data_IF_509861895502
#
_entry.id   IF_509861895502
#
_cell.length_a   1.000
_cell.length_b   1.000
_cell.length_c   1.000
_cell.angle_alpha   90.00
_cell.angle_beta   90.00
_cell.angle_gamma   90.00
#
_symmetry.space_group_name_H-M   'P 1'
#
loop_
_entity.id
_entity.type
_entity.pdbx_description
1 polymer ?
#
# COMPACT_ATOMS: atom_id res chain seq x y z
N UNK A 1 19.97 12.04 0.31
CA UNK A 1 19.59 12.79 1.53
C UNK A 1 18.80 13.99 1.28
N UNK A 2 17.57 13.90 0.78
CA UNK A 2 16.53 14.98 1.26
C UNK A 2 15.87 14.94 2.64
N UNK A 3 16.29 15.97 3.49
CA UNK A 3 15.84 16.08 4.51
C UNK A 3 14.04 16.32 4.14
N UNK A 4 13.77 15.99 5.70
CA UNK A 4 12.13 16.53 5.18
C UNK A 4 11.86 17.72 6.09
N UNK A 5 10.90 18.92 5.18
CA UNK A 5 10.70 19.60 6.06
C UNK A 5 11.51 21.11 6.56
N UNK A 6 12.50 21.28 5.69
CA UNK A 6 13.50 22.83 6.14
C UNK A 6 13.15 23.41 6.57
N UNK A 7 14.03 23.64 8.15
CA UNK A 7 13.94 24.44 9.29
C UNK A 7 13.48 25.99 8.94
N UNK A 8 13.77 26.42 8.41
CA UNK A 8 13.27 27.45 7.55
C UNK A 8 11.89 27.66 7.22
N UNK A 9 11.34 26.75 6.70
CA UNK A 9 9.70 26.58 7.28
C UNK A 9 8.95 26.82 7.76
N UNK A 10 9.31 25.84 8.97
CA UNK A 10 8.34 25.99 10.39
C UNK A 10 8.66 27.06 10.63
N UNK A 11 9.54 27.59 10.52
CA UNK A 11 9.97 29.45 10.82
C UNK A 11 9.10 30.35 10.72
N UNK A 12 9.58 30.42 9.70
CA UNK A 12 8.46 31.27 8.80
C UNK A 12 7.07 31.24 8.25
N UNK A 13 6.80 30.07 8.97
CA UNK A 13 5.20 29.65 9.34
C UNK A 13 4.76 30.24 10.82
N UNK A 14 5.54 30.11 11.61
CA UNK A 14 5.41 30.86 13.89
C UNK A 14 5.55 31.82 13.42
N UNK A 15 6.74 32.83 12.64
CA UNK A 15 6.81 34.13 13.13
C UNK A 15 6.07 34.86 12.00
N UNK A 16 5.43 34.68 11.18
CA UNK A 16 4.66 35.56 10.29
C UNK A 16 3.89 34.72 10.27
N UNK A 17 2.93 34.06 9.78
CA UNK A 17 1.51 33.33 9.52
C UNK A 17 0.89 33.17 10.39
N UNK A 18 1.15 32.47 11.24
CA UNK A 18 0.69 31.62 12.30
C UNK A 18 0.78 32.62 14.06
N UNK A 19 1.10 33.91 13.83
CA UNK A 19 1.33 34.88 14.51
C UNK A 19 -0.32 35.06 15.64
N UNK A 20 0.59 35.03 16.89
CA UNK A 20 -1.10 35.14 18.02
C UNK A 20 -1.86 36.72 17.86
N UNK A 21 -1.18 37.66 17.28
CA UNK A 21 -1.52 38.36 16.85
C UNK A 21 -2.20 38.58 15.28
N UNK A 22 -3.98 39.12 15.36
CA UNK A 22 -4.26 39.50 14.15
C UNK A 22 -3.63 40.06 13.59
N UNK A 23 -2.86 41.49 14.26
CA UNK A 23 -2.98 43.08 13.07
C UNK A 23 -1.30 42.27 12.84
N UNK A 24 -0.29 42.15 13.49
CA UNK A 24 1.11 41.53 12.63
C UNK A 24 1.01 40.31 11.77
N UNK A 25 -0.30 39.77 11.47
CA UNK A 25 -0.03 38.90 10.04
C UNK A 25 0.06 39.67 8.55
N UNK A 26 0.20 39.26 8.12
CA UNK A 26 0.92 39.53 6.62
C UNK A 26 -0.39 39.41 5.79
N UNK A 27 -0.85 40.31 5.04
CA UNK A 27 -1.92 40.06 3.98
C UNK A 27 -1.65 39.20 3.24
N UNK A 28 -2.52 38.39 2.24
CA UNK A 28 -2.13 37.48 0.98
C UNK A 28 -1.62 37.95 0.37
N UNK A 29 -1.65 39.56 -0.40
CA UNK A 29 -0.65 39.72 -1.24
C UNK A 29 1.14 40.02 -0.92
N UNK A 30 1.19 39.91 0.60
CA UNK A 30 2.20 40.08 1.05
C UNK A 30 2.93 38.99 1.19
N UNK A 31 1.94 38.08 1.51
CA UNK A 31 2.75 36.75 1.22
C UNK A 31 3.26 36.17 0.11
N UNK A 32 2.32 36.18 -1.14
CA UNK A 32 2.81 35.94 -2.36
C UNK A 32 3.68 36.81 -2.79
N UNK A 33 4.04 37.74 -2.61
CA UNK A 33 5.19 38.84 -2.67
C UNK A 33 6.56 38.72 -2.14
N UNK A 34 6.33 37.15 -1.16
CA UNK A 34 7.57 36.81 -0.14
C UNK A 34 8.65 36.13 -0.59
N UNK A 35 9.70 36.24 -0.41
CA UNK A 35 11.21 36.01 -1.22
C UNK A 35 10.99 34.42 -1.26
N UNK A 36 10.34 33.81 0.06
CA UNK A 36 10.30 32.69 0.07
C UNK A 36 9.08 31.86 -0.58
N UNK A 37 8.37 32.25 -0.59
CA UNK A 37 6.95 31.88 -1.48
C UNK A 37 7.62 31.81 -3.00
N UNK A 38 8.34 33.15 -3.64
CA UNK A 38 8.77 33.12 -4.46
C UNK A 38 9.71 31.92 -4.82
N UNK A 39 10.74 31.53 -3.72
CA UNK A 39 11.69 30.31 -4.07
C UNK A 39 11.17 29.04 -4.18
N UNK A 40 10.15 28.85 -3.21
CA UNK A 40 9.29 27.91 -3.23
C UNK A 40 8.42 27.35 -4.37
N UNK A 41 7.84 28.36 -4.61
CA UNK A 41 6.45 27.98 -5.73
C UNK A 41 7.16 28.85 -7.15
N UNK A 42 6.86 27.97 -8.10
CA UNK A 42 6.63 28.75 -9.46
C UNK A 42 5.74 29.46 -9.77
N UNK A 43 5.67 30.38 -10.78
CA UNK A 43 4.93 31.45 -11.03
C UNK A 43 4.04 31.30 -11.33
N UNK A 44 3.18 30.18 -11.95
CA UNK A 44 1.68 29.27 -12.17
C UNK A 44 1.89 28.43 -11.36
N UNK A 45 0.66 27.81 -10.93
CA UNK A 45 -0.11 26.28 -10.29
C UNK A 45 0.72 25.77 -11.13
N UNK A 46 -0.08 25.25 -12.77
CA UNK A 46 0.85 24.69 -14.01
C UNK A 46 1.84 24.26 -14.14
N UNK A 47 2.53 25.75 -13.76
CA UNK A 47 4.50 25.15 -13.47
C UNK A 47 4.56 24.31 -12.39
N UNK A 48 4.21 24.57 -11.45
CA UNK A 48 4.19 23.32 -9.86
C UNK A 48 4.03 22.12 -9.76
N UNK A 49 2.60 21.82 -10.52
CA UNK A 49 2.04 20.96 -10.75
C UNK A 49 3.02 19.86 -12.23
N UNK A 50 3.64 20.72 -13.30
CA UNK A 50 4.52 19.93 -14.03
C UNK A 50 5.88 20.07 -13.42
N UNK A 51 6.27 20.73 -12.80
CA UNK A 51 7.33 20.40 -12.04
C UNK A 51 7.58 19.22 -11.06
N UNK A 52 6.12 19.37 -10.29
CA UNK A 52 5.90 18.05 -8.94
C UNK A 52 5.92 16.41 -9.81
N UNK A 53 4.99 16.51 -11.16
CA UNK A 53 4.89 15.47 -12.16
C UNK A 53 6.12 15.12 -12.54
N UNK A 54 7.35 15.92 -12.72
CA UNK A 54 8.49 15.46 -13.41
C UNK A 54 9.64 15.30 -12.60
N UNK A 55 9.04 15.75 -11.53
CA UNK A 55 10.77 15.63 -10.32
C UNK A 55 9.90 14.07 -9.40
N UNK A 56 8.80 13.63 -9.08
CA UNK A 56 7.97 12.50 -8.18
C UNK A 56 7.37 11.76 -9.57
N UNK A 57 6.89 11.64 -10.29
CA UNK A 57 6.72 10.44 -11.38
C UNK A 57 7.38 10.70 -12.34
N UNK A 58 8.42 11.45 -13.15
CA UNK A 58 8.67 11.05 -14.43
C UNK A 58 10.36 10.34 -13.90
N UNK A 59 11.06 11.21 -12.85
CA UNK A 59 12.37 10.87 -12.15
C UNK A 59 12.34 9.80 -10.86
N UNK A 60 11.08 9.65 -10.51
CA UNK A 60 11.12 8.95 -8.96
C UNK A 60 10.03 7.64 -9.23
N UNK A 61 9.29 7.73 -10.30
CA UNK A 61 8.03 7.17 -9.67
C UNK A 61 7.34 6.46 -11.54
N UNK A 62 8.24 6.33 -12.24
CA UNK A 62 8.66 5.41 -13.94
C UNK A 62 7.77 4.89 -13.99
N UNK A 63 6.87 3.89 -13.12
CA UNK A 63 5.57 2.92 -12.93
C UNK A 63 4.33 3.72 -13.33
N UNK A 64 4.51 4.70 -12.52
CA UNK A 64 3.14 5.58 -12.80
C UNK A 64 2.89 6.19 -14.26
N UNK A 65 4.14 6.05 -14.99
CA UNK A 65 4.10 7.25 -16.32
C UNK A 65 3.02 6.37 -17.29
N UNK A 66 3.05 5.13 -17.38
CA UNK A 66 1.75 4.41 -18.06
C UNK A 66 0.73 4.15 -17.82
N UNK A 67 0.58 5.05 -16.19
CA UNK A 67 -1.49 4.99 -16.15
C UNK A 67 -1.50 6.67 -15.81
N UNK A 68 -0.81 7.21 -16.15
CA UNK A 68 -1.08 8.69 -16.20
C UNK A 68 -2.07 9.23 -17.62
N UNK A 69 -2.01 7.91 -18.65
CA UNK A 69 -2.18 8.05 -20.17
C UNK A 69 -3.73 7.67 -19.77
N UNK A 70 -4.18 6.88 -18.82
CA UNK A 70 -5.82 6.55 -18.33
C UNK A 70 -6.39 7.36 -17.11
N UNK A 71 -7.18 8.33 -17.64
CA UNK A 71 -7.77 8.88 -16.61
C UNK A 71 -9.09 7.94 -15.07
N UNK A 72 -7.84 7.19 -14.57
CA UNK A 72 -7.61 6.39 -13.99
C UNK A 72 -7.40 6.78 -12.11
N UNK A 73 -8.32 6.05 -11.11
CA UNK A 73 -7.58 6.48 -9.89
C UNK A 73 -6.58 5.81 -9.46
N UNK A 74 -5.46 6.56 -9.09
CA UNK A 74 -4.39 6.20 -8.26
C UNK A 74 -4.14 5.54 -7.31
N UNK A 75 -4.76 4.08 -7.28
CA UNK A 75 -4.50 3.28 -6.34
C UNK A 75 -2.87 2.78 -5.85
N UNK A 76 -2.04 3.55 -6.82
CA UNK A 76 -0.63 2.77 -6.71
C UNK A 76 0.05 3.64 -5.13
N UNK A 77 -0.22 4.17 -4.43
CA UNK A 77 0.13 5.16 -3.78
C UNK A 77 0.79 4.09 -2.14
N UNK A 78 -0.37 3.05 -2.30
CA UNK A 78 0.61 1.78 -1.68
C UNK A 78 1.61 1.27 -2.08
N UNK A 79 1.52 0.45 -3.42
CA UNK A 79 2.05 -0.44 -4.40
C UNK A 79 3.39 0.00 -4.28
N UNK A 80 3.81 1.37 -4.40
CA UNK A 80 4.74 2.21 -4.95
C UNK A 80 5.88 2.39 -3.68
N UNK A 81 5.28 2.45 -2.43
CA UNK A 81 6.27 2.57 -1.25
C UNK A 81 6.51 0.97 -0.66
N UNK A 82 5.66 -0.06 -1.54
CA UNK A 82 5.86 -1.63 -0.95
C UNK A 82 7.12 -2.43 -2.24
N UNK A 83 6.87 -1.41 -3.30
CA UNK A 83 8.02 -1.93 -4.55
C UNK A 83 9.02 -0.89 -4.26
N UNK A 84 9.26 0.54 -3.81
CA UNK A 84 10.38 1.33 -3.83
C UNK A 84 11.52 1.19 -2.54
N UNK A 85 11.07 0.41 -1.77
CA UNK A 85 11.49 -0.50 0.10
C UNK A 85 12.25 -1.46 -1.06
N UNK A 86 11.96 -2.52 -1.82
CA UNK A 86 12.50 -3.58 -2.37
C UNK A 86 12.92 -3.78 -3.43
N UNK A 87 13.18 -2.66 -4.47
CA UNK A 87 13.16 -2.95 -5.68
C UNK A 87 15.00 -2.59 -6.14
N UNK A 88 15.23 -3.79 -5.32
CA UNK A 88 16.64 -4.67 -6.30
C UNK A 88 16.41 -5.20 -7.59
N UNK A 89 15.89 -4.51 -8.58
CA UNK A 89 15.07 -5.15 -9.94
C UNK A 89 15.41 -6.55 -10.36
N UNK A 90 15.89 -7.31 -9.84
CA UNK A 90 15.68 -9.12 -10.46
C UNK A 90 14.73 -9.49 -9.37
N UNK A 91 14.52 -9.16 -8.05
CA UNK A 91 12.81 -9.66 -7.76
C UNK A 91 11.49 -9.38 -7.79
N UNK A 92 11.63 -8.38 -8.25
CA UNK A 92 10.28 -8.27 -8.60
C UNK A 92 9.42 -8.83 -9.48
N UNK A 93 10.25 -8.78 -10.96
CA UNK A 93 10.15 -9.49 -12.32
C UNK A 93 9.58 -10.82 -12.15
N UNK A 94 10.48 -11.99 -11.22
CA UNK A 94 10.69 -13.06 -10.72
C UNK A 94 9.17 -12.99 -9.78
N UNK A 95 8.56 -12.37 -9.24
CA UNK A 95 7.36 -12.24 -8.55
C UNK A 95 6.42 -11.82 -9.03
N UNK A 96 6.08 -11.71 -10.33
CA UNK A 96 5.30 -11.56 -10.84
C UNK A 96 5.19 -12.72 -12.29
N UNK A 97 5.84 -13.45 -12.42
CA UNK A 97 5.87 -14.74 -13.19
C UNK A 97 5.54 -16.13 -12.13
N UNK A 98 5.62 -15.81 -10.73
CA UNK A 98 5.41 -16.80 -9.75
C UNK A 98 3.56 -16.77 -9.20
N UNK A 99 3.19 -18.18 -8.93
CA UNK A 99 1.79 -18.70 -8.89
C UNK A 99 1.38 -18.49 -7.20
N UNK A 100 0.87 -17.60 -6.78
CA UNK A 100 0.79 -18.08 -5.10
C UNK A 100 -0.63 -18.83 -5.27
N UNK A 101 -0.57 -19.34 -3.98
CA UNK A 101 -1.93 -19.54 -3.28
C UNK A 101 -1.70 -19.45 -1.86
N UNK A 102 -3.37 -18.64 -1.71
CA UNK A 102 -3.65 -18.93 0.14
C UNK A 102 -4.76 -19.57 0.81
N UNK A 103 -4.77 -19.25 1.88
CA UNK A 103 -5.70 -20.33 2.70
C UNK A 103 -6.30 -18.50 3.20
N UNK A 104 -7.07 -18.40 4.02
CA UNK A 104 -7.99 -17.92 4.36
C UNK A 104 -9.13 -18.21 5.54
N UNK A 105 -8.95 -18.11 6.79
CA UNK A 105 -10.15 -18.24 7.86
C UNK A 105 -10.59 -17.14 8.38
N UNK A 106 -11.29 -17.28 9.00
CA UNK A 106 -11.62 -15.91 10.25
C UNK A 106 -12.86 -16.17 10.99
N UNK A 107 -12.11 -15.71 12.25
CA UNK A 107 -12.83 -16.41 13.03
C UNK A 107 -13.19 -15.07 14.10
N UNK A 108 -14.77 -15.31 14.85
CA UNK A 108 -15.40 -14.74 15.32
C UNK A 108 -15.38 -15.12 16.92
N UNK A 109 -14.84 -14.14 17.79
CA UNK A 109 -14.87 -14.99 19.50
C UNK A 109 -14.36 -16.44 19.34
N UNK A 110 -13.10 -16.76 18.71
CA UNK A 110 -12.96 -17.93 18.70
C UNK A 110 -13.39 -19.01 17.59
N UNK A 111 -14.68 -18.57 17.14
CA UNK A 111 -15.72 -19.93 16.36
C UNK A 111 -15.44 -19.33 14.55
N UNK A 112 -15.37 -20.08 14.12
CA UNK A 112 -14.61 -20.00 12.43
C UNK A 112 -16.58 -19.08 11.76
N UNK A 113 -15.79 -18.47 11.80
CA UNK A 113 -17.53 -17.86 10.58
C UNK A 113 -17.86 -18.40 9.59
N UNK A 114 -19.18 -18.60 9.99
CA UNK A 114 -20.25 -19.55 9.07
C UNK A 114 -19.70 -19.24 7.56
N UNK A 115 -19.43 -20.28 6.81
CA UNK A 115 -18.67 -20.54 5.49
C UNK A 115 -17.59 -20.50 4.88
N UNK A 116 -16.88 -20.75 5.69
CA UNK A 116 -15.52 -21.02 6.10
C UNK A 116 -15.02 -22.19 6.47
N UNK A 117 -15.66 -23.23 6.18
CA UNK A 117 -15.53 -24.48 6.54
C UNK A 117 -14.01 -24.96 6.20
N UNK A 118 -13.56 -26.06 7.06
CA UNK A 118 -12.41 -26.16 7.01
C UNK A 118 -11.65 -26.95 6.06
N UNK A 119 -12.93 -27.65 5.31
CA UNK A 119 -12.73 -28.13 3.58
C UNK A 119 -12.58 -27.00 2.47
N UNK A 120 -13.56 -25.70 2.93
CA UNK A 120 -13.42 -24.89 1.96
C UNK A 120 -12.74 -23.86 2.71
N UNK A 121 -11.89 -23.84 3.51
CA UNK A 121 -11.10 -22.57 3.67
C UNK A 121 -10.57 -22.03 2.20
N UNK A 122 -10.65 -20.54 2.23
CA UNK A 122 -10.95 -19.52 1.05
C UNK A 122 -9.31 -20.07 0.07
N UNK A 123 -9.33 -21.22 -0.53
CA UNK A 123 -8.23 -21.55 -1.17
C UNK A 123 -8.00 -20.53 -2.73
N UNK A 124 -7.67 -19.66 -3.04
CA UNK A 124 -7.55 -18.81 -3.93
C UNK A 124 -6.16 -18.95 -4.64
N UNK A 125 -5.76 -18.91 -6.03
CA UNK A 125 -4.63 -19.09 -6.56
C UNK A 125 -4.63 -17.64 -7.20
N UNK A 126 -3.87 -16.72 -7.11
CA UNK A 126 -3.16 -15.29 -7.33
C UNK A 126 -2.25 -15.68 -8.18
N UNK A 127 -2.23 -14.84 -9.10
CA UNK A 127 -1.05 -14.46 -10.04
C UNK A 127 -0.61 -12.91 -10.18
N UNK A 128 0.17 -11.68 -9.81
CA UNK A 128 0.70 -10.68 -9.41
C UNK A 128 0.14 -10.54 -11.26
N UNK A 129 0.14 -10.92 -12.26
CA UNK A 129 0.00 -10.91 -13.83
C UNK A 129 -1.66 -10.89 -14.20
N UNK A 130 -2.23 -12.37 -13.62
CA UNK A 130 -3.52 -12.71 -14.17
C UNK A 130 -4.89 -12.25 -13.17
N UNK A 131 -4.26 -12.23 -12.04
CA UNK A 131 -5.77 -11.97 -11.27
C UNK A 131 -5.21 -11.18 -10.47
N UNK A 132 -5.46 -9.87 -9.80
CA UNK A 132 -5.54 -9.09 -8.54
C UNK A 132 -5.74 -9.93 -7.05
N UNK A 133 -4.93 -9.97 -5.97
CA UNK A 133 -5.28 -10.29 -5.08
C UNK A 133 -6.66 -9.59 -4.67
N UNK A 134 -6.76 -8.57 -4.83
CA UNK A 134 -8.14 -7.57 -4.62
C UNK A 134 -8.87 -8.71 -5.21
N UNK A 135 -9.34 -9.05 -6.70
CA UNK A 135 -10.23 -9.62 -7.13
C UNK A 135 -10.57 -10.59 -6.27
N UNK A 136 -9.84 -11.14 -6.04
CA UNK A 136 -10.06 -12.44 -5.21
C UNK A 136 -10.76 -12.37 -3.74
N UNK A 137 -10.40 -11.45 -3.15
CA UNK A 137 -10.80 -10.77 -2.07
C UNK A 137 -12.12 -10.28 -2.22
N UNK A 138 -12.57 -9.72 -2.75
CA UNK A 138 -13.71 -8.80 -3.60
C UNK A 138 -14.83 -9.85 -3.81
N UNK A 139 -14.52 -11.12 -4.01
CA UNK A 139 -15.48 -12.28 -4.27
C UNK A 139 -15.44 -12.81 -2.84
N UNK A 140 -14.58 -13.02 -1.62
CA UNK A 140 -14.91 -13.40 -0.81
C UNK A 140 -15.55 -12.35 0.37
N UNK A 141 -15.86 -10.78 0.01
CA UNK A 141 -16.94 -10.08 0.35
C UNK A 141 -17.78 -10.35 -0.10
N UNK A 142 -17.96 -10.21 -1.44
CA UNK A 142 -19.26 -10.79 -2.06
C UNK A 142 -20.17 -12.28 -1.49
N UNK A 143 -19.74 -13.51 -1.40
CA UNK A 143 -20.15 -13.93 -0.78
C UNK A 143 -19.91 -14.16 0.78
N UNK A 144 -19.91 -13.24 1.37
CA UNK A 144 -20.19 -12.35 2.44
C UNK A 144 -19.22 -13.31 3.72
N UNK A 145 -17.95 -13.68 3.30
CA UNK A 145 -16.64 -14.83 3.89
C UNK A 145 -16.01 -12.95 5.05
N UNK A 146 -16.03 -12.35 3.87
CA UNK A 146 -15.32 -10.86 4.53
C UNK A 146 -16.13 -9.85 4.59
N UNK A 147 -15.69 -8.78 5.38
CA UNK A 147 -16.56 -7.39 5.76
C UNK A 147 -14.88 -6.82 4.67
N UNK A 148 -15.87 -5.41 3.75
CA UNK A 148 -15.48 -5.17 3.41
C UNK A 148 -13.99 -4.03 4.24
N UNK A 149 -13.43 -4.17 5.24
CA UNK A 149 -13.36 -3.29 5.92
C UNK A 149 -11.82 -4.32 6.40
N UNK A 150 -12.17 -5.20 6.25
CA UNK A 150 -11.11 -6.60 6.41
C UNK A 150 -9.99 -6.85 5.10
N UNK A 151 -10.42 -6.27 4.33
CA UNK A 151 -9.77 -6.54 2.77
C UNK A 151 -8.47 -6.06 2.75
N UNK A 152 -8.24 -4.61 3.32
CA UNK A 152 -6.74 -3.91 3.72
C UNK A 152 -6.00 -4.46 4.42
N UNK A 153 -6.28 -5.00 5.55
CA UNK A 153 -5.38 -5.44 6.40
C UNK A 153 -5.06 -7.21 6.09
N UNK A 154 -6.06 -7.93 5.04
CA UNK A 154 -5.83 -9.01 4.81
C UNK A 154 -4.22 -9.26 3.07
N UNK A 155 -5.45 -8.47 2.35
CA UNK A 155 -4.65 -7.82 1.65
C UNK A 155 -2.58 -7.74 1.60
N UNK A 156 -2.77 -7.07 3.16
CA UNK A 156 -1.11 -6.27 3.35
C UNK A 156 -0.35 -7.72 4.08
N UNK A 157 -1.39 -8.86 4.98
CA UNK A 157 -0.95 -9.94 5.24
C UNK A 157 -0.36 -10.76 4.14
N UNK A 158 -1.21 -10.87 3.47
CA UNK A 158 -1.28 -12.69 2.39
C UNK A 158 0.28 -11.77 1.68
N UNK A 159 0.31 -10.18 1.31
CA UNK A 159 1.36 -9.99 0.68
C UNK A 159 3.05 -10.19 1.15
N UNK A 160 2.81 -9.76 2.44
CA UNK A 160 3.91 -9.50 3.44
C UNK A 160 4.58 -11.27 3.18
N UNK A 161 3.84 -12.18 3.48
CA UNK A 161 3.87 -13.67 3.17
C UNK A 161 4.26 -13.99 1.81
N UNK A 162 3.81 -13.37 0.73
CA UNK A 162 4.46 -14.01 -0.17
C UNK A 162 5.83 -13.75 -0.48
N UNK A 163 6.06 -12.32 0.25
CA UNK A 163 7.73 -12.05 0.52
C UNK A 163 8.35 -12.93 1.22
N UNK A 164 8.13 -13.08 2.38
CA UNK A 164 8.92 -14.20 3.23
C UNK A 164 9.06 -15.57 2.25
N UNK A 165 7.70 -15.95 1.84
CA UNK A 165 7.98 -17.23 1.17
C UNK A 165 9.24 -16.94 -0.02
N UNK A 166 8.86 -15.93 -0.64
CA UNK A 166 10.26 -15.60 -1.45
C UNK A 166 11.34 -15.09 -1.38
N UNK A 167 11.62 -14.92 -0.35
CA UNK A 167 13.37 -14.87 0.44
C UNK A 167 13.75 -16.47 0.90
N UNK A 168 12.39 -17.06 1.28
CA UNK A 168 12.49 -18.91 1.52
C UNK A 168 13.26 -19.43 0.24
N UNK A 169 12.95 -19.03 -0.82
CA UNK A 169 13.00 -19.60 -2.09
C UNK A 169 14.12 -19.25 -2.94
N UNK A 170 14.23 -17.93 -2.47
CA UNK A 170 15.68 -17.48 -2.50
C UNK A 170 16.84 -18.06 -1.75
N UNK A 171 17.17 -18.60 -0.71
CA UNK A 171 18.05 -19.12 0.31
C UNK A 171 17.87 -20.80 -0.20
N UNK A 172 17.10 -21.72 -1.00
CA UNK A 172 17.07 -22.70 -1.60
C UNK A 172 17.02 -22.98 -3.21
N UNK A 173 17.95 -21.39 -3.97
CA UNK A 173 18.08 -21.60 -4.93
C UNK A 173 16.67 -21.56 -6.06
N UNK A 174 15.45 -21.22 -5.87
CA UNK A 174 13.87 -21.53 -6.40
C UNK A 174 13.83 -22.67 -6.02
N UNK A 175 14.21 -23.51 -5.23
CA UNK A 175 13.31 -24.89 -5.26
C UNK A 175 12.00 -24.85 -4.40
N UNK A 176 10.83 -24.81 -5.26
CA UNK A 176 9.44 -24.40 -4.67
C UNK A 176 9.59 -25.45 -3.97
N UNK A 177 9.74 -26.57 -3.76
CA UNK A 177 9.07 -28.20 -3.44
C UNK A 177 9.66 -28.12 -1.92
N UNK A 178 10.74 -27.14 -1.55
CA UNK A 178 11.72 -27.06 -0.10
C UNK A 178 11.53 -25.67 0.62
N UNK A 179 9.69 -25.19 0.22
CA UNK A 179 9.62 -23.52 0.76
C UNK A 179 8.71 -24.60 1.05
N UNK A 180 8.67 -24.21 3.15
CA UNK A 180 7.16 -24.38 3.69
C UNK A 180 6.07 -23.59 3.80
N UNK A 181 4.51 -23.49 3.88
CA UNK A 181 4.13 -22.70 4.23
C UNK A 181 4.19 -21.44 5.02
N UNK A 182 4.01 -20.37 4.44
CA UNK A 182 3.90 -19.06 5.78
C UNK A 182 2.32 -18.80 6.55
N UNK A 183 2.58 -19.02 7.57
CA UNK A 183 1.58 -18.65 8.26
C UNK A 183 1.19 -17.64 9.29
N UNK A 184 -0.03 -16.28 9.16
CA UNK A 184 -0.15 -15.57 10.25
C UNK A 184 -1.27 -15.50 10.90
N UNK A 185 -1.50 -15.37 12.27
CA UNK A 185 -2.79 -14.76 12.70
C UNK A 185 -2.41 -13.50 13.26
N UNK A 186 -3.52 -12.44 13.13
CA UNK A 186 -3.84 -11.38 13.59
C UNK A 186 -5.15 -11.19 13.83
N UNK A 187 -5.52 -9.87 14.57
CA UNK A 187 -6.56 -9.44 15.20
C UNK A 187 -6.91 -8.50 14.23
N UNK A 188 -8.46 -8.36 13.64
CA UNK A 188 -9.28 -8.24 12.57
C UNK A 188 -9.76 -6.96 13.56
N UNK A 189 -10.10 -6.14 12.49
CA UNK A 189 -10.70 -4.96 13.47
C UNK A 189 -12.43 -4.93 13.77
N UNK A 190 -13.05 -4.63 14.98
CA UNK A 190 -14.38 -4.89 15.40
C UNK A 190 -15.15 -5.17 14.53
N UNK A 191 -16.34 -5.46 14.12
CA UNK A 191 -17.66 -5.43 12.99
C UNK A 191 -18.75 -4.80 13.70
N UNK A 192 -19.76 -4.51 13.28
CA UNK A 192 -20.77 -4.42 13.76
C UNK A 192 -21.65 -5.36 14.62
N UNK A 193 -21.37 -7.00 14.33
CA UNK A 193 -21.45 -8.15 15.15
C UNK A 193 -20.58 -8.54 16.18
N UNK A 194 -19.91 -8.30 16.00
CA UNK A 194 -19.09 -8.74 16.72
C UNK A 194 -17.39 -8.20 17.44
N UNK A 195 -17.37 -7.63 18.67
CA UNK A 195 -15.94 -6.73 18.40
C UNK A 195 -14.21 -7.34 18.81
N UNK A 196 -14.54 -8.96 19.07
CA UNK A 196 -13.07 -9.81 18.90
C UNK A 196 -13.32 -10.53 17.83
N UNK A 197 -12.53 -10.14 17.17
CA UNK A 197 -11.85 -11.30 15.43
C UNK A 197 -10.51 -11.21 15.57
N UNK A 198 -10.59 -12.32 14.71
CA UNK A 198 -9.06 -12.74 14.45
C UNK A 198 -9.07 -12.96 13.02
N UNK A 199 -8.06 -13.55 12.21
CA UNK A 199 -7.78 -13.96 10.88
C UNK A 199 -6.57 -14.83 10.89
N UNK A 200 -6.77 -16.04 10.59
CA UNK A 200 -5.47 -16.87 9.84
C UNK A 200 -5.52 -17.24 8.16
N UNK A 201 -4.13 -16.90 7.77
CA UNK A 201 -3.94 -16.67 6.47
C UNK A 201 -2.19 -17.60 6.53
N UNK A 202 -2.53 -18.66 5.28
CA UNK A 202 -1.76 -19.48 5.07
C UNK A 202 -0.99 -19.12 3.63
N UNK A 203 -0.14 -18.80 3.22
CA UNK A 203 0.11 -19.07 1.85
C UNK A 203 1.43 -19.98 1.47
N UNK A 204 1.05 -20.08 0.20
CA UNK A 204 2.22 -21.22 -0.42
C UNK A 204 2.05 -21.15 -2.15
N UNK A 205 3.64 -21.66 -2.13
CA UNK A 205 3.88 -21.49 -3.59
C UNK A 205 2.87 -22.68 -4.20
N UNK A 206 2.50 -21.91 -5.65
CA UNK A 206 1.35 -23.00 -6.60
C UNK A 206 2.17 -23.48 -7.44
N UNK A 207 2.29 -24.76 -7.41
CA UNK A 207 2.61 -25.42 -8.19
C UNK A 207 2.36 -25.62 -9.80
#
# INVERSE_FOLDING_TARGET
>A
MTQSGDGHLKQYLNDTMLNLDPSARPTAKQILESHLIKKWCNKSLDQDKNHLVKCFIYELDWQNHSKLDADGYNYNSCEAIFRLIFTGMIHGEKLEKQSFAYRLCVYDHDNLRVGSDVDQSFRRCFTHADNSLFQTLMLAVDDAHLEMFDVIPIDQNIRSLCFSLMRAAKHHRYNLSKCEAEEVLFDLPPSFHCDLRSAKIVVYFKD
#
